data_IF_798696726635
#
_entry.id   IF_798696726635
#
_cell.length_a   1.000
_cell.length_b   1.000
_cell.length_c   1.000
_cell.angle_alpha   90.00
_cell.angle_beta   90.00
_cell.angle_gamma   90.00
#
_symmetry.space_group_name_H-M   'P 1'
#
loop_
_entity.id
_entity.type
_entity.pdbx_description
1 polymer ?
#
# COMPACT_ATOMS: atom_id res chain seq x y z
N UNK A 1 7.98 6.49 7.74
CA UNK A 1 7.67 5.30 6.90
C UNK A 1 6.35 4.45 7.53
N UNK A 2 5.60 4.65 6.73
CA UNK A 2 4.14 4.62 7.20
C UNK A 2 4.18 2.47 6.38
N UNK A 3 3.85 1.55 7.17
CA UNK A 3 4.10 0.37 6.86
C UNK A 3 2.45 0.15 5.84
N UNK A 4 2.19 -0.57 5.11
CA UNK A 4 0.92 -1.39 4.86
C UNK A 4 0.77 -2.92 5.14
N UNK A 5 0.50 -3.44 4.03
CA UNK A 5 -0.33 -4.89 3.76
C UNK A 5 0.85 -6.08 4.70
N UNK A 6 1.77 -5.71 4.92
CA UNK A 6 2.77 -7.08 4.79
C UNK A 6 3.95 -6.57 6.28
N UNK A 7 4.83 -7.31 6.70
CA UNK A 7 6.06 -7.29 7.14
C UNK A 7 6.52 -5.67 6.67
N UNK A 8 6.89 -4.96 7.79
CA UNK A 8 7.49 -3.84 7.41
C UNK A 8 9.40 -3.88 6.97
N UNK A 9 9.70 -3.93 5.80
CA UNK A 9 11.21 -4.04 5.92
C UNK A 9 12.20 -3.17 6.57
N UNK A 10 13.05 -3.22 6.73
CA UNK A 10 13.90 -2.23 8.16
C UNK A 10 14.89 -1.69 6.98
N UNK A 11 14.66 -1.89 5.38
CA UNK A 11 15.58 -1.19 4.17
C UNK A 11 14.95 0.25 4.35
N UNK A 12 13.74 0.47 4.56
CA UNK A 12 13.39 2.07 4.69
C UNK A 12 13.53 3.21 5.40
N UNK A 13 14.45 2.42 6.61
CA UNK A 13 15.00 3.28 7.63
C UNK A 13 16.57 3.10 7.72
N UNK A 14 17.18 1.96 7.07
CA UNK A 14 18.37 1.75 7.03
C UNK A 14 19.14 1.93 5.45
N UNK A 15 18.41 2.02 4.36
CA UNK A 15 19.15 2.31 3.42
C UNK A 15 19.09 3.68 2.78
N UNK A 16 20.27 4.17 3.45
CA UNK A 16 20.63 5.59 2.95
C UNK A 16 20.39 5.86 1.31
N UNK A 17 19.90 5.45 0.83
CA UNK A 17 19.76 5.55 -0.91
C UNK A 17 18.20 5.72 -1.16
N UNK A 18 17.69 5.59 -0.51
CA UNK A 18 16.18 5.61 -0.34
C UNK A 18 15.74 7.36 -0.01
N UNK A 19 14.87 7.94 -1.16
CA UNK A 19 15.23 8.75 -1.19
C UNK A 19 14.11 9.88 0.41
N UNK A 20 13.33 9.06 1.56
CA UNK A 20 13.14 9.53 2.47
C UNK A 20 14.12 9.81 3.44
N UNK A 21 15.59 8.89 3.26
CA UNK A 21 16.41 8.97 4.03
C UNK A 21 17.41 10.35 3.47
N UNK A 22 17.65 10.27 2.07
CA UNK A 22 18.51 11.45 1.69
C UNK A 22 17.83 12.49 2.67
N UNK A 23 16.39 12.66 2.53
CA UNK A 23 16.06 13.98 3.22
C UNK A 23 16.04 13.87 4.70
N UNK A 24 15.79 12.81 5.17
CA UNK A 24 16.44 12.64 6.78
C UNK A 24 17.98 13.08 6.82
N UNK A 25 18.90 12.80 6.20
CA UNK A 25 19.77 13.34 6.87
C UNK A 25 19.90 14.82 6.21
N UNK A 26 19.27 15.48 5.11
CA UNK A 26 19.89 16.73 4.61
C UNK A 26 19.16 17.57 5.60
N UNK A 27 18.39 17.35 6.16
CA UNK A 27 17.51 17.90 6.96
C UNK A 27 17.63 17.36 8.62
N UNK A 28 18.97 16.79 8.83
CA UNK A 28 19.02 16.30 10.31
C UNK A 28 18.04 16.01 11.12
N UNK A 29 16.97 15.12 10.12
CA UNK A 29 15.41 14.35 10.99
C UNK A 29 15.93 12.87 11.07
N UNK A 30 15.42 12.61 12.74
CA UNK A 30 14.76 11.51 12.77
C UNK A 30 13.84 10.67 11.90
N UNK A 31 14.39 9.11 11.81
CA UNK A 31 13.36 8.60 10.53
C UNK A 31 12.63 6.79 11.49
N UNK A 32 11.69 7.08 11.06
CA UNK A 32 10.89 6.13 11.95
C UNK A 32 10.06 5.42 10.91
N UNK A 33 9.67 4.35 11.28
CA UNK A 33 8.75 2.91 10.19
C UNK A 33 8.26 2.56 11.11
N UNK A 34 6.90 2.20 10.92
CA UNK A 34 5.81 2.39 11.81
C UNK A 34 4.93 0.83 10.61
N UNK A 35 5.08 -0.47 12.16
CA UNK A 35 4.41 -1.53 10.99
C UNK A 35 2.79 -1.44 11.30
N UNK A 36 1.98 -1.69 10.31
CA UNK A 36 0.93 -1.39 10.24
C UNK A 36 0.04 -2.62 11.34
N UNK A 37 -0.70 -2.28 11.90
CA UNK A 37 -1.50 -2.99 13.19
C UNK A 37 -2.14 -4.72 11.99
N UNK A 38 -1.66 -5.37 12.23
CA UNK A 38 -2.77 -7.08 11.63
C UNK A 38 -1.59 -7.55 10.85
N UNK A 39 -0.21 -6.50 10.55
CA UNK A 39 0.88 -7.18 9.79
C UNK A 39 1.69 -7.45 10.21
N UNK A 40 2.79 -8.58 9.76
CA UNK A 40 4.01 -8.91 10.33
C UNK A 40 3.91 -9.16 11.94
N UNK A 41 4.97 -8.42 12.54
CA UNK A 41 4.63 -8.54 14.39
C UNK A 41 3.56 -7.74 14.80
N UNK A 42 3.30 -6.77 14.19
CA UNK A 42 1.97 -5.74 15.22
C UNK A 42 0.73 -6.45 14.97
N UNK A 43 0.70 -7.07 15.68
CA UNK A 43 -0.09 -8.36 15.98
C UNK A 43 -1.56 -8.25 17.77
N UNK A 44 -2.55 -7.08 17.50
CA UNK A 44 -3.19 -6.59 18.41
C UNK A 44 -4.37 -8.18 19.09
N UNK A 45 -4.00 -9.14 18.27
CA UNK A 45 -4.89 -10.49 18.72
C UNK A 45 -3.77 -11.46 18.39
N UNK A 46 -3.74 -12.75 19.55
CA UNK A 46 -2.85 -13.94 18.93
C UNK A 46 -3.80 -14.20 17.69
N UNK A 47 -4.88 -14.78 17.77
CA UNK A 47 -5.46 -15.00 16.60
C UNK A 47 -6.33 -13.90 15.43
N UNK A 48 -6.26 -14.42 13.67
CA UNK A 48 -7.06 -13.46 13.04
C UNK A 48 -8.47 -14.33 13.12
N UNK A 49 -9.33 -14.13 13.98
CA UNK A 49 -10.67 -14.22 13.86
C UNK A 49 -11.13 -13.62 13.41
N UNK A 50 -12.62 -13.47 13.09
CA UNK A 50 -13.41 -12.78 12.56
C UNK A 50 -13.71 -11.10 13.16
N UNK A 51 -14.07 -11.97 14.72
CA UNK A 51 -14.29 -10.64 15.57
C UNK A 51 -13.11 -9.86 15.70
N UNK A 52 -11.89 -10.24 15.80
CA UNK A 52 -10.06 -9.81 15.74
C UNK A 52 -9.78 -8.57 14.61
N UNK A 53 -10.54 -9.23 13.34
CA UNK A 53 -10.62 -8.21 12.26
C UNK A 53 -11.48 -7.10 12.39
N UNK A 54 -12.33 -7.40 13.06
CA UNK A 54 -13.33 -6.02 13.15
C UNK A 54 -12.24 -4.51 13.50
N UNK A 55 -11.29 -4.79 13.98
CA UNK A 55 -10.25 -4.16 14.86
C UNK A 55 -9.03 -3.18 13.55
N UNK A 56 -9.28 -3.87 12.36
CA UNK A 56 -8.40 -3.98 10.98
C UNK A 56 -8.81 -3.19 10.46
N UNK A 57 -8.74 -1.60 10.36
CA UNK A 57 -9.88 -0.34 9.94
C UNK A 57 -8.88 0.43 9.44
N UNK A 58 -9.06 1.34 8.21
CA UNK A 58 -7.86 2.58 8.32
C UNK A 58 -8.03 3.12 9.35
N UNK A 59 -9.33 3.37 10.10
CA UNK A 59 -9.50 4.40 11.32
C UNK A 59 -8.24 4.41 12.28
N UNK A 60 -8.69 2.88 12.25
CA UNK A 60 -7.96 2.38 13.81
C UNK A 60 -6.05 2.48 13.49
N UNK A 61 -6.03 2.32 12.14
CA UNK A 61 -4.74 2.55 12.00
C UNK A 61 -4.10 3.65 12.05
N UNK A 62 -4.90 5.06 11.18
CA UNK A 62 -4.39 6.10 11.47
C UNK A 62 -4.63 6.70 12.65
N UNK A 63 -4.99 5.90 13.81
CA UNK A 63 -5.18 6.37 15.28
C UNK A 63 -3.95 5.99 15.84
N UNK A 64 -3.17 4.83 15.03
CA UNK A 64 -1.76 4.19 16.10
C UNK A 64 -0.78 5.00 15.52
N UNK A 65 -0.89 5.62 14.19
CA UNK A 65 0.05 6.51 13.93
C UNK A 65 0.15 8.00 14.60
N UNK A 66 -0.96 8.19 14.92
CA UNK A 66 -1.60 9.39 15.59
C UNK A 66 -0.36 8.92 17.60
N UNK A 67 -1.00 7.87 17.94
CA UNK A 67 -0.37 7.73 19.07
C UNK A 67 0.91 7.54 18.75
N UNK A 68 1.24 6.96 17.71
CA UNK A 68 2.77 6.85 17.86
C UNK A 68 3.85 8.00 17.91
N UNK A 69 3.33 9.08 17.09
CA UNK A 69 3.92 10.57 16.73
C UNK A 69 3.62 11.01 18.46
N UNK A 70 3.01 10.92 19.62
CA UNK A 70 2.40 11.37 20.41
C UNK A 70 3.57 10.80 21.25
N UNK A 71 4.20 9.79 21.52
CA UNK A 71 4.73 9.09 21.85
C UNK A 71 6.21 9.11 21.74
N UNK A 72 6.57 9.12 20.85
CA UNK A 72 7.80 9.45 20.27
C UNK A 72 8.38 11.27 20.84
N UNK A 73 7.64 11.64 20.59
CA UNK A 73 7.81 13.42 21.03
C UNK A 73 7.94 13.45 22.40
N UNK A 74 7.09 12.74 23.21
CA UNK A 74 7.33 12.75 24.42
C UNK A 74 8.78 11.96 24.84
N UNK A 75 9.07 10.38 24.64
CA UNK A 75 10.26 9.99 24.49
C UNK A 75 11.36 10.58 23.75
N UNK A 76 11.50 11.80 23.18
CA UNK A 76 12.77 12.33 22.49
C UNK A 76 12.45 13.67 22.94
N UNK A 77 11.83 14.05 23.51
CA UNK A 77 11.61 15.52 23.47
C UNK A 77 11.74 16.58 22.69
N UNK A 78 11.12 16.09 21.51
CA UNK A 78 12.09 16.90 20.29
C UNK A 78 11.32 18.73 20.54
N UNK A 79 12.31 19.24 20.29
CA UNK A 79 11.83 20.83 20.44
C UNK A 79 11.17 21.14 18.92
N UNK A 80 9.75 21.46 19.11
CA UNK A 80 8.95 21.81 18.02
C UNK A 80 8.96 20.46 16.70
N UNK A 81 9.01 19.78 17.06
CA UNK A 81 8.90 18.59 16.09
C UNK A 81 7.83 18.78 14.70
N UNK A 82 8.65 18.65 13.76
CA UNK A 82 7.45 18.60 12.56
C UNK A 82 7.67 17.11 11.58
N UNK A 83 6.44 16.83 11.80
CA UNK A 83 6.81 15.63 11.18
C UNK A 83 6.50 15.47 9.97
N UNK A 84 6.57 14.37 9.10
CA UNK A 84 6.40 14.47 7.55
C UNK A 84 5.93 12.83 7.49
N UNK A 85 4.95 12.55 6.86
CA UNK A 85 4.03 10.86 6.82
C UNK A 85 4.42 10.44 5.34
N UNK A 86 5.29 8.89 5.00
CA UNK A 86 5.53 8.79 3.51
C UNK A 86 5.25 7.26 3.98
N UNK A 87 4.27 7.17 2.70
CA UNK A 87 4.15 5.59 2.09
C UNK A 87 3.88 5.72 0.72
N UNK A 88 4.11 4.47 -0.06
CA UNK A 88 3.51 3.65 -1.29
C UNK A 88 2.29 3.10 -1.70
N UNK A 89 1.61 2.78 -2.35
CA UNK A 89 0.34 2.29 -2.58
C UNK A 89 -0.77 2.68 -1.36
N UNK A 90 -1.52 1.23 -0.76
CA UNK A 90 -1.94 1.59 0.20
C UNK A 90 -1.44 2.61 1.61
N UNK A 91 0.10 2.24 2.07
CA UNK A 91 0.68 2.92 2.88
C UNK A 91 0.69 4.85 2.16
N UNK A 92 0.46 5.02 0.98
CA UNK A 92 0.31 5.79 0.53
C UNK A 92 -0.64 6.88 0.87
N UNK A 93 -1.91 5.99 0.52
CA UNK A 93 -3.58 6.45 0.87
C UNK A 93 -3.21 6.84 2.43
N UNK A 94 -2.84 5.86 3.33
CA UNK A 94 -2.46 6.00 4.84
C UNK A 94 -1.84 7.19 4.89
N UNK A 95 -0.47 7.57 4.34
CA UNK A 95 -0.02 8.88 4.38
C UNK A 95 -0.99 9.93 4.55
N UNK A 96 -1.52 10.26 3.38
CA UNK A 96 -2.78 11.22 2.58
C UNK A 96 -3.63 11.28 3.63
N UNK A 97 -4.57 9.90 4.00
CA UNK A 97 -5.55 10.49 4.91
C UNK A 97 -5.24 10.66 5.97
N UNK A 98 -3.98 10.25 6.49
CA UNK A 98 -3.44 10.90 7.55
C UNK A 98 -3.04 12.13 7.83
N UNK A 99 -2.62 12.57 7.17
CA UNK A 99 -2.95 14.23 7.10
C UNK A 99 -3.92 15.22 6.98
N UNK A 100 -4.94 14.04 6.15
CA UNK A 100 -6.48 15.15 6.22
C UNK A 100 -7.20 15.12 7.50
N UNK A 101 -6.97 13.46 8.02
CA UNK A 101 -7.19 13.34 9.58
C UNK A 101 -6.65 14.05 10.61
N UNK A 102 -5.66 14.36 11.02
CA UNK A 102 -4.64 14.87 11.82
C UNK A 102 -3.83 15.96 11.49
N UNK A 103 -4.22 16.36 10.92
CA UNK A 103 -3.30 17.67 9.96
C UNK A 103 -2.37 18.74 11.71
N UNK A 104 -2.90 18.36 12.86
CA UNK A 104 -2.01 18.98 13.60
C UNK A 104 -0.67 18.13 13.82
N UNK A 105 -0.39 17.07 13.57
CA UNK A 105 0.42 15.97 13.85
C UNK A 105 1.23 15.97 13.07
N UNK A 106 0.83 16.42 11.48
CA UNK A 106 1.74 16.58 10.87
C UNK A 106 2.08 17.62 9.43
N UNK A 107 3.26 17.61 9.27
CA UNK A 107 3.15 19.36 8.23
C UNK A 107 3.08 18.87 6.97
N UNK A 108 3.07 17.59 6.55
CA UNK A 108 2.97 17.15 5.32
C UNK A 108 3.25 15.42 5.11
N UNK A 109 2.99 15.10 3.81
CA UNK A 109 2.79 13.72 3.32
C UNK A 109 3.02 13.93 2.03
N UNK A 110 4.03 12.49 1.76
CA UNK A 110 4.59 12.40 0.96
C UNK A 110 3.72 10.88 0.38
N UNK A 111 2.49 10.53 -0.67
CA UNK A 111 1.87 9.46 -1.21
C UNK A 111 1.89 9.42 -2.34
N UNK A 112 3.03 8.50 -2.14
CA UNK A 112 3.39 7.88 -3.73
C UNK A 112 2.23 6.47 -4.56
N UNK A 113 1.81 6.52 -5.50
CA UNK A 113 1.31 5.81 -6.09
C UNK A 113 0.18 5.37 -5.39
N UNK A 114 -0.40 6.62 -4.60
CA UNK A 114 -1.34 6.46 -3.41
C UNK A 114 -3.08 6.54 -4.49
N UNK A 115 -3.80 5.12 -4.00
CA UNK A 115 -5.45 4.94 -4.62
C UNK A 115 -6.08 5.77 -3.33
N UNK A 116 -6.28 6.61 -3.19
CA UNK A 116 -6.48 7.77 -2.50
C UNK A 116 -7.81 7.64 -2.52
N UNK A 117 -8.58 7.58 -3.53
CA UNK A 117 -9.84 7.05 -3.95
C UNK A 117 -10.41 6.20 -3.86
N UNK A 118 -11.17 5.40 -2.97
CA UNK A 118 -11.75 4.50 -2.61
C UNK A 118 -12.85 3.73 -3.77
N UNK A 119 -12.75 2.82 -4.44
CA UNK A 119 -13.75 2.46 -5.47
C UNK A 119 -13.86 1.01 -5.73
N UNK A 120 -15.34 0.69 -5.43
CA UNK A 120 -15.39 -0.52 -4.98
C UNK A 120 -15.05 -1.76 -6.44
N UNK A 121 -15.78 -0.85 -7.60
CA UNK A 121 -15.78 -1.18 -9.12
C UNK A 121 -14.28 -0.45 -9.61
N UNK A 122 -13.03 -0.96 -9.74
CA UNK A 122 -12.21 -0.07 -9.96
C UNK A 122 -11.51 -0.59 -11.37
N UNK A 123 -12.65 -0.40 -12.11
CA UNK A 123 -12.44 -1.10 -13.84
C UNK A 123 -11.48 -0.30 -14.13
N UNK A 124 -11.41 1.16 -13.96
CA UNK A 124 -10.13 1.67 -15.19
C UNK A 124 -8.67 1.42 -14.56
N UNK A 125 -8.54 0.75 -13.48
CA UNK A 125 -7.02 -0.03 -13.24
C UNK A 125 -7.34 -1.09 -14.33
N UNK A 126 -7.75 -1.87 -14.91
CA UNK A 126 -7.89 -3.02 -16.41
C UNK A 126 -7.65 -2.19 -17.14
N UNK A 127 -7.93 -0.70 -17.53
CA UNK A 127 -8.15 0.27 -19.01
C UNK A 127 -6.55 0.58 -19.10
N UNK A 128 -6.30 1.27 -17.62
CA UNK A 128 -4.49 1.79 -17.75
C UNK A 128 -3.63 0.50 -17.95
N UNK A 129 -4.01 -0.90 -17.98
CA UNK A 129 -3.17 -1.95 -18.10
C UNK A 129 -3.42 -2.21 -19.80
N UNK A 130 -4.17 -2.09 -20.13
CA UNK A 130 -4.71 -1.98 -21.86
C UNK A 130 -4.39 -1.41 -22.21
N UNK A 131 -4.02 -0.05 -22.08
CA UNK A 131 -3.19 0.94 -22.60
C UNK A 131 -1.81 1.31 -22.78
N UNK A 132 -1.23 0.57 -21.53
CA UNK A 132 -0.47 0.21 -21.40
C UNK A 132 0.69 -1.17 -22.07
N UNK A 133 -0.24 -2.05 -22.09
CA UNK A 133 0.49 -3.06 -23.63
C UNK A 133 0.05 -2.26 -24.91
N UNK A 134 -0.86 -2.04 -25.03
CA UNK A 134 -0.96 -1.03 -26.65
C UNK A 134 0.03 -0.03 -27.15
N UNK A 135 0.47 0.96 -26.11
CA UNK A 135 1.64 1.62 -26.08
C UNK A 135 2.99 0.72 -26.13
N UNK A 136 3.30 0.07 -25.06
CA UNK A 136 4.33 -0.65 -25.12
C UNK A 136 4.58 -1.79 -26.56
N UNK A 137 3.77 -2.60 -27.39
CA UNK A 137 3.48 -3.20 -28.26
C UNK A 137 2.33 -3.92 -28.45
N UNK A 138 2.10 -3.03 -29.94
CA UNK A 138 0.53 -3.80 -30.11
C UNK A 138 0.00 -5.11 -30.71
N UNK A 139 1.02 -5.75 -30.51
CA UNK A 139 1.15 -7.38 -31.06
C UNK A 139 0.94 -7.94 -29.90
N UNK A 140 1.53 -7.60 -28.60
CA UNK A 140 1.56 -8.30 -27.66
C UNK A 140 0.07 -8.02 -26.86
N UNK A 141 -0.54 -6.48 -27.12
CA UNK A 141 -1.82 -6.37 -26.96
C UNK A 141 -3.01 -7.13 -27.50
N UNK A 142 -2.69 -7.24 -28.94
CA UNK A 142 -3.61 -8.04 -29.48
C UNK A 142 -3.64 -9.81 -29.39
N UNK A 143 -2.49 -10.22 -29.22
CA UNK A 143 -2.61 -11.41 -28.25
C UNK A 143 -3.05 -11.53 -27.09
N UNK A 144 -2.93 -11.05 -26.07
CA UNK A 144 -3.34 -11.28 -24.83
C UNK A 144 -5.11 -10.75 -24.67
N UNK A 145 -5.61 -9.38 -25.85
CA UNK A 145 -6.90 -9.60 -25.89
C UNK A 145 -7.93 -11.05 -26.86
N UNK A 146 -6.80 -11.65 -27.61
CA UNK A 146 -7.37 -12.89 -28.51
C UNK A 146 -7.18 -13.86 -27.17
N UNK A 147 -6.26 -14.06 -26.42
CA UNK A 147 -6.08 -14.93 -25.35
C UNK A 147 -7.30 -14.92 -24.65
N UNK A 148 -7.72 -13.92 -23.92
CA UNK A 148 -8.48 -13.56 -23.00
C UNK A 148 -9.90 -14.10 -23.79
N UNK A 149 -10.42 -13.51 -24.83
CA UNK A 149 -11.62 -13.99 -26.07
C UNK A 149 -11.31 -15.77 -26.04
N UNK A 150 -10.20 -16.35 -25.92
CA UNK A 150 -10.29 -17.74 -25.88
C UNK A 150 -10.68 -18.70 -25.00
N UNK A 151 -10.01 -18.29 -23.84
CA UNK A 151 -10.22 -18.66 -22.75
C UNK A 151 -11.82 -18.55 -22.10
N UNK A 152 -12.64 -17.22 -22.66
CA UNK A 152 -14.04 -17.00 -22.28
C UNK A 152 -14.94 -18.21 -22.83
N UNK A 153 -14.66 -18.23 -24.25
CA UNK A 153 -15.12 -19.55 -24.71
C UNK A 153 -15.02 -20.80 -24.13
N UNK A 154 -13.61 -20.96 -24.00
CA UNK A 154 -13.23 -22.51 -23.77
C UNK A 154 -14.25 -22.96 -22.02
N UNK A 155 -14.35 -21.54 -21.04
CA UNK A 155 -14.63 -21.63 -19.90
C UNK A 155 -16.02 -22.46 -19.82
N UNK A 156 -16.84 -22.31 -20.99
CA UNK A 156 -17.97 -22.67 -21.11
C UNK A 156 -18.72 -24.10 -21.36
N UNK A 157 -17.72 -24.63 -21.45
CA UNK A 157 -17.90 -25.92 -21.77
C UNK A 157 -17.08 -26.80 -21.00
N UNK A 158 -17.35 -28.48 -20.59
CA UNK A 158 -16.14 -29.40 -20.18
C UNK A 158 -15.03 -29.58 -20.66
N UNK A 159 -15.44 -29.69 -21.72
CA UNK A 159 -14.25 -30.35 -22.56
C UNK A 159 -13.17 -29.03 -22.69
N UNK A 160 -13.29 -27.72 -22.88
CA UNK A 160 -12.77 -26.50 -22.74
C UNK A 160 -12.10 -26.12 -21.59
N UNK A 161 -12.71 -26.41 -20.88
CA UNK A 161 -12.35 -26.38 -19.23
C UNK A 161 -11.36 -27.46 -18.81
N UNK A 162 -11.08 -28.71 -19.58
CA UNK A 162 -10.65 -29.94 -19.62
C UNK A 162 -9.28 -29.26 -19.94
N UNK A 163 -9.46 -28.64 -21.43
CA UNK A 163 -8.08 -28.09 -22.47
C UNK A 163 -7.22 -27.18 -21.59
N UNK A 164 -8.43 -26.27 -20.69
CA UNK A 164 -8.12 -24.97 -19.85
C UNK A 164 -6.83 -25.39 -18.60
N UNK A 165 -7.43 -26.39 -18.26
CA UNK A 165 -6.71 -27.16 -17.39
C UNK A 165 -5.28 -27.94 -17.34
N UNK A 166 -4.94 -28.71 -18.47
CA UNK A 166 -4.01 -29.08 -19.36
C UNK A 166 -3.16 -27.98 -19.84
N UNK A 167 -3.27 -27.00 -20.24
CA UNK A 167 -2.45 -25.47 -20.92
C UNK A 167 -2.08 -24.65 -20.04
N UNK A 168 -2.83 -24.69 -18.72
CA UNK A 168 -2.63 -23.60 -18.04
C UNK A 168 -1.67 -23.93 -16.20
N UNK A 169 -1.86 -25.46 -16.16
CA UNK A 169 -0.86 -26.04 -15.19
C UNK A 169 0.39 -25.81 -15.65
#
# INVERSE_FOLDING_TARGET
MIGGESVIPVKWVANEKVSMMKWARKFGAAAFQVEHRFFGYSRPFPEMTTEALAYCTTEQALADLAEFIRQMNEKYKFPSPKWVTFGGSYPGSLAAWFRAKYPELTVGSVASSAPVNLKLDFYEYSMVVQDVLLETDKTCHDKVKAAFKHIQRLILTKDGRDQLNEALR
#
